data_IF_190859126299
#
_entry.id   IF_190859126299
#
_cell.length_a   1.000
_cell.length_b   1.000
_cell.length_c   1.000
_cell.angle_alpha   90.00
_cell.angle_beta   90.00
_cell.angle_gamma   90.00
#
_symmetry.space_group_name_H-M   'P 1'
#
loop_
_entity.id
_entity.type
_entity.pdbx_description
1 polymer ?
#
# COMPACT_ATOMS: atom_id res chain seq x y z
N UNK A 1 35.55 -59.47 8.94
CA UNK A 1 34.56 -58.22 8.43
C UNK A 1 35.15 -58.47 6.87
N UNK A 2 34.33 -59.62 5.99
CA UNK A 2 34.32 -59.81 4.59
C UNK A 2 34.33 -58.20 3.37
N UNK A 3 35.07 -58.50 2.83
CA UNK A 3 35.56 -57.17 1.68
C UNK A 3 33.83 -56.80 1.11
N UNK A 4 33.14 -57.75 1.09
CA UNK A 4 31.49 -57.23 0.76
C UNK A 4 30.98 -56.08 1.64
N UNK A 5 31.19 -56.02 2.83
CA UNK A 5 30.95 -55.09 4.33
C UNK A 5 31.60 -54.30 4.02
N UNK A 6 32.81 -54.02 3.52
CA UNK A 6 33.65 -52.71 3.19
C UNK A 6 33.18 -52.13 2.00
N UNK A 7 32.58 -52.77 0.97
CA UNK A 7 32.07 -52.29 -0.49
C UNK A 7 30.69 -51.39 0.04
N UNK A 8 29.54 -52.37 0.80
CA UNK A 8 28.40 -51.52 1.30
C UNK A 8 28.67 -50.34 2.34
N UNK A 9 29.44 -50.46 3.05
CA UNK A 9 29.84 -48.91 4.02
C UNK A 9 30.17 -48.33 2.92
N UNK A 10 31.01 -48.47 2.10
CA UNK A 10 31.74 -46.97 1.53
C UNK A 10 30.55 -46.79 0.37
N UNK A 11 30.08 -47.42 -0.26
CA UNK A 11 28.92 -47.16 -1.37
C UNK A 11 27.09 -45.78 -0.37
N UNK A 12 27.38 -46.82 0.75
CA UNK A 12 26.28 -45.92 2.05
C UNK A 12 27.04 -44.55 2.48
N UNK A 13 28.45 -44.30 2.84
CA UNK A 13 28.81 -43.37 2.43
C UNK A 13 28.92 -42.38 1.80
N UNK A 14 29.17 -42.82 0.40
CA UNK A 14 29.15 -41.72 -0.60
C UNK A 14 27.74 -41.17 -0.79
N UNK A 15 26.80 -42.36 -1.10
CA UNK A 15 25.08 -41.83 -1.24
C UNK A 15 24.72 -40.99 0.00
N UNK A 16 25.15 -40.71 1.15
CA UNK A 16 25.10 -39.91 2.43
C UNK A 16 26.07 -38.44 1.68
N UNK A 17 26.57 -38.74 0.97
CA UNK A 17 27.58 -37.40 0.81
C UNK A 17 27.24 -36.58 -0.64
N UNK A 18 26.29 -37.98 -1.27
CA UNK A 18 25.89 -37.52 -2.49
C UNK A 18 24.37 -36.39 -2.54
N UNK A 19 23.79 -36.84 -1.07
CA UNK A 19 22.18 -36.11 -0.61
C UNK A 19 22.91 -34.68 0.17
N UNK A 20 24.02 -34.48 0.61
CA UNK A 20 24.20 -33.06 1.27
C UNK A 20 24.39 -31.81 0.09
N UNK A 21 24.45 -32.16 -1.05
CA UNK A 21 24.95 -31.31 -1.66
C UNK A 21 24.19 -30.59 -2.28
N UNK A 22 23.02 -30.73 -2.55
CA UNK A 22 21.81 -30.72 -3.62
C UNK A 22 20.38 -29.38 -2.90
N UNK A 23 21.64 -28.77 -1.70
CA UNK A 23 20.26 -27.63 -1.50
C UNK A 23 21.01 -26.21 -0.55
N UNK A 24 21.96 -25.80 -2.22
CA UNK A 24 22.77 -24.48 -2.18
C UNK A 24 21.20 -23.66 -2.51
N UNK A 25 20.56 -23.05 -1.48
CA UNK A 25 20.12 -21.21 -1.70
C UNK A 25 20.75 -21.10 -3.40
N UNK A 26 19.33 -21.49 -4.41
CA UNK A 26 19.61 -20.19 -5.51
C UNK A 26 19.63 -19.30 -5.30
N UNK A 27 20.40 -18.40 -5.15
CA UNK A 27 20.73 -16.72 -4.97
C UNK A 27 19.53 -16.67 -6.12
N UNK A 28 18.40 -15.82 -6.13
CA UNK A 28 17.36 -15.17 -7.25
C UNK A 28 18.57 -14.30 -7.59
N UNK A 29 19.09 -14.43 -8.93
CA UNK A 29 19.56 -13.36 -9.73
C UNK A 29 18.66 -12.05 -9.79
N UNK A 30 19.53 -10.55 -9.91
CA UNK A 30 19.17 -9.87 -9.72
C UNK A 30 18.34 -9.49 -11.42
N UNK A 31 17.36 -9.27 -11.56
CA UNK A 31 16.64 -9.08 -12.62
C UNK A 31 17.65 -8.34 -13.49
N UNK A 32 17.94 -8.61 -15.06
CA UNK A 32 18.17 -7.65 -16.34
C UNK A 32 17.50 -6.42 -16.01
N UNK A 33 18.39 -5.07 -15.75
CA UNK A 33 17.51 -3.86 -15.61
C UNK A 33 17.26 -3.50 -14.68
N UNK A 34 16.94 -4.32 -13.46
CA UNK A 34 16.59 -3.97 -11.82
C UNK A 34 17.86 -3.09 -11.20
N UNK A 35 17.97 -2.25 -10.39
CA UNK A 35 18.50 -2.07 -9.16
C UNK A 35 18.32 -2.44 -8.02
N UNK A 36 19.34 -3.08 -7.07
CA UNK A 36 19.51 -3.15 -5.45
C UNK A 36 20.10 -2.75 -4.78
N UNK A 37 19.80 -2.55 -3.72
CA UNK A 37 21.05 -2.18 -2.39
C UNK A 37 20.18 -3.20 -1.02
N UNK A 38 20.57 -3.78 -0.29
CA UNK A 38 20.46 -4.19 0.83
C UNK A 38 19.22 -4.88 1.06
N UNK A 39 18.68 -5.73 -0.76
CA UNK A 39 17.38 -6.34 -1.00
C UNK A 39 17.77 -7.12 -2.08
N UNK A 40 17.12 -8.24 -1.32
CA UNK A 40 17.16 -9.48 -2.37
C UNK A 40 15.74 -9.84 -2.96
N UNK A 41 15.36 -10.58 -4.53
CA UNK A 41 14.91 -10.81 -5.09
C UNK A 41 14.34 -12.34 -4.64
N UNK A 42 13.03 -12.80 -4.35
CA UNK A 42 13.14 -13.81 -3.38
C UNK A 42 12.22 -14.19 -4.63
N UNK A 43 10.75 -13.87 -5.38
CA UNK A 43 9.62 -14.27 -6.58
C UNK A 43 9.24 -12.89 -7.00
N UNK A 44 8.50 -13.58 -8.12
CA UNK A 44 7.96 -12.69 -9.09
C UNK A 44 6.62 -13.56 -9.99
N UNK A 45 5.84 -12.57 -9.57
CA UNK A 45 4.38 -13.40 -10.90
C UNK A 45 3.96 -12.20 -11.38
N UNK A 46 3.78 -12.39 -12.11
CA UNK A 46 2.66 -11.55 -13.75
C UNK A 46 1.24 -11.44 -12.95
N UNK A 47 0.47 -12.34 -12.05
CA UNK A 47 -0.31 -12.53 -11.50
C UNK A 47 -1.60 -12.69 -12.97
N UNK A 48 -1.17 -13.57 -13.84
CA UNK A 48 -1.74 -14.20 -14.82
C UNK A 48 -2.14 -12.70 -15.72
N UNK A 49 -1.25 -11.61 -15.68
CA UNK A 49 -1.11 -10.52 -16.77
C UNK A 49 -1.97 -9.54 -16.52
N UNK A 50 -2.69 -9.70 -14.93
CA UNK A 50 -3.26 -8.71 -13.86
C UNK A 50 -2.32 -8.40 -13.14
N UNK A 51 -1.45 -6.81 -13.61
CA UNK A 51 -0.74 -6.27 -12.50
C UNK A 51 -1.30 -5.94 -11.20
N UNK A 52 -1.03 -6.56 -9.75
CA UNK A 52 -1.63 -5.85 -8.83
C UNK A 52 -1.38 -4.33 -8.60
N UNK A 53 -2.24 -3.87 -7.81
CA UNK A 53 -2.09 -2.18 -7.57
C UNK A 53 -1.96 -2.19 -5.79
N UNK A 54 -3.07 -2.37 -4.53
CA UNK A 54 -2.77 -2.52 -3.46
C UNK A 54 -3.06 -3.93 -2.96
N UNK A 55 -2.35 -4.11 -1.75
CA UNK A 55 -2.41 -5.47 -1.34
C UNK A 55 -2.82 -5.33 0.47
N UNK A 56 -3.41 -6.53 0.49
CA UNK A 56 -3.73 -7.07 1.71
C UNK A 56 -3.36 -8.33 2.13
N UNK A 57 -3.06 -9.15 3.37
CA UNK A 57 -2.28 -10.21 3.45
C UNK A 57 -2.94 -10.94 4.89
N UNK A 58 -2.67 -11.92 4.91
CA UNK A 58 -3.33 -13.29 5.72
C UNK A 58 -2.82 -14.26 6.00
N UNK A 59 -2.48 -15.07 6.83
CA UNK A 59 -2.11 -16.19 7.59
C UNK A 59 -3.38 -16.55 8.17
N UNK A 60 -3.67 -17.82 7.49
CA UNK A 60 -4.58 -18.88 8.11
C UNK A 60 -4.44 -20.54 8.02
N UNK A 61 -3.79 -21.28 9.29
CA UNK A 61 -3.65 -22.23 9.23
C UNK A 61 -2.27 -23.11 8.66
N UNK A 62 -1.35 -21.90 8.33
CA UNK A 62 -0.47 -22.32 8.22
C UNK A 62 0.30 -21.99 6.90
N UNK A 63 -1.17 -21.43 5.94
CA UNK A 63 -0.65 -20.51 4.50
C UNK A 63 -1.06 -19.46 5.09
N UNK A 64 -0.35 -18.57 3.52
CA UNK A 64 -0.50 -17.19 3.18
C UNK A 64 -0.89 -16.81 2.33
N UNK A 65 -1.84 -16.18 2.36
CA UNK A 65 -2.94 -15.71 1.11
C UNK A 65 -2.70 -14.22 1.23
N UNK A 66 -2.50 -13.31 0.30
CA UNK A 66 -1.91 -12.36 -0.29
C UNK A 66 -2.89 -11.78 -1.60
N UNK A 67 -3.79 -10.54 -1.20
CA UNK A 67 -5.08 -10.27 -1.53
C UNK A 67 -4.66 -9.21 -2.60
N UNK A 68 -5.13 -9.26 -3.55
CA UNK A 68 -4.44 -8.07 -4.41
C UNK A 68 -5.55 -7.14 -5.51
N UNK A 69 -5.71 -5.86 -5.06
CA UNK A 69 -6.73 -5.36 -6.04
C UNK A 69 -5.92 -4.80 -7.26
N UNK A 70 -6.76 -4.11 -8.18
CA UNK A 70 -6.34 -4.01 -9.48
C UNK A 70 -6.65 -2.45 -10.24
N UNK A 71 -5.55 -1.87 -10.68
CA UNK A 71 -5.40 -0.73 -11.11
C UNK A 71 -6.52 -0.44 -12.85
N UNK A 72 -5.29 -1.79 -13.73
CA UNK A 72 -6.24 -1.54 -15.27
C UNK A 72 -7.20 -2.95 -15.46
N UNK A 73 -7.40 -3.67 -14.43
CA UNK A 73 -8.21 -4.60 -13.94
C UNK A 73 -9.11 -4.72 -13.43
N UNK A 74 -10.63 -5.03 -13.62
CA UNK A 74 -11.42 -4.86 -12.95
C UNK A 74 -11.63 -6.58 -12.02
N UNK A 75 -11.79 -6.11 -10.72
CA UNK A 75 -11.55 -7.29 -9.45
C UNK A 75 -10.62 -7.50 -8.65
N UNK A 76 -10.60 -8.38 -7.91
CA UNK A 76 -9.62 -8.78 -7.00
C UNK A 76 -9.14 -10.49 -6.87
N UNK A 77 -7.66 -10.43 -6.97
CA UNK A 77 -6.78 -11.81 -7.09
C UNK A 77 -6.37 -12.33 -5.79
N UNK A 78 -6.47 -13.45 -5.53
CA UNK A 78 -6.06 -13.70 -4.49
C UNK A 78 -5.24 -15.03 -4.71
N UNK A 79 -3.53 -14.82 -3.99
CA UNK A 79 -2.41 -15.69 -4.19
C UNK A 79 -2.27 -16.45 -2.99
N UNK A 80 -1.48 -17.48 -3.60
CA UNK A 80 -1.17 -17.97 -2.31
C UNK A 80 0.43 -17.74 -2.27
N UNK A 81 1.23 -17.36 -1.32
CA UNK A 81 2.31 -16.65 -1.11
C UNK A 81 3.38 -17.65 -0.06
N UNK A 82 2.95 -18.77 0.72
CA UNK A 82 3.11 -19.50 1.51
C UNK A 82 4.58 -19.79 0.93
N UNK A 83 5.03 -20.41 -0.44
CA UNK A 83 6.18 -20.07 -0.67
C UNK A 83 6.28 -18.86 -1.23
N UNK A 84 7.03 -17.96 -0.94
CA UNK A 84 7.27 -17.02 -1.51
C UNK A 84 8.25 -16.76 -2.86
N UNK A 85 8.67 -17.87 -3.19
CA UNK A 85 9.61 -18.09 -4.22
C UNK A 85 8.58 -18.24 -5.27
N UNK A 86 7.50 -18.94 -5.16
CA UNK A 86 6.55 -19.45 -6.10
C UNK A 86 5.18 -19.71 -5.81
N UNK A 87 5.09 -17.69 -5.65
CA UNK A 87 3.62 -17.29 -5.44
C UNK A 87 3.09 -17.52 -6.38
N UNK A 88 1.33 -18.63 -6.45
CA UNK A 88 0.68 -18.77 -7.01
C UNK A 88 -0.96 -18.35 -7.17
N UNK A 89 -1.25 -17.72 -8.38
CA UNK A 89 -2.82 -17.56 -8.32
C UNK A 89 -3.89 -18.50 -8.09
N UNK A 90 -4.41 -18.24 -6.66
CA UNK A 90 -5.30 -19.07 -6.25
C UNK A 90 -6.77 -18.80 -7.04
N UNK A 91 -7.21 -17.50 -6.86
CA UNK A 91 -8.54 -17.16 -7.32
C UNK A 91 -8.49 -16.22 -8.16
N UNK A 92 -9.32 -15.59 -8.88
CA UNK A 92 -9.78 -13.91 -9.46
C UNK A 92 -11.22 -13.89 -8.78
N UNK A 93 -11.48 -12.80 -8.28
CA UNK A 93 -12.65 -12.29 -8.51
C UNK A 93 -13.22 -11.19 -9.07
N UNK A 94 -13.99 -11.15 -10.20
CA UNK A 94 -14.68 -10.24 -11.28
C UNK A 94 -15.34 -9.32 -10.17
N UNK A 95 -14.62 -7.44 -10.79
CA UNK A 95 -15.33 -6.69 -9.99
C UNK A 95 -15.93 -6.04 -11.45
N UNK A 96 -16.90 -4.81 -10.64
CA UNK A 96 -17.98 -4.11 -11.95
C UNK A 96 -17.05 -3.42 -12.80
N UNK A 97 -17.83 -3.46 -14.17
CA UNK A 97 -17.44 -2.60 -14.99
C UNK A 97 -17.54 -1.39 -14.44
N UNK A 98 -16.22 -0.48 -15.42
CA UNK A 98 -16.02 1.17 -15.36
C UNK A 98 -16.13 1.32 -13.71
N UNK A 99 -15.40 0.77 -13.30
CA UNK A 99 -15.16 0.70 -11.19
C UNK A 99 -13.78 0.31 -11.12
N UNK A 100 -13.40 1.56 -10.50
CA UNK A 100 -12.13 0.90 -9.68
C UNK A 100 -11.94 0.06 -8.84
N UNK A 101 -11.32 -1.04 -8.43
CA UNK A 101 -11.54 -2.12 -7.40
C UNK A 101 -10.17 -2.23 -6.90
N UNK A 102 -9.44 -1.00 -6.68
CA UNK A 102 -7.88 -0.86 -6.52
C UNK A 102 -7.50 -1.08 -4.79
N UNK A 103 -8.65 -0.55 -4.16
CA UNK A 103 -8.27 -0.73 -2.31
C UNK A 103 -8.72 -1.92 -1.78
N UNK A 104 -8.05 -2.38 -0.64
CA UNK A 104 -8.79 -3.19 0.10
C UNK A 104 -7.90 -3.36 1.59
N UNK A 105 -8.88 -4.04 2.55
CA UNK A 105 -8.09 -4.25 3.84
C UNK A 105 -9.04 -5.05 4.28
N UNK A 106 -8.08 -6.20 5.16
CA UNK A 106 -8.50 -7.05 6.01
C UNK A 106 -8.33 -6.86 7.17
N UNK A 107 -9.18 -6.80 8.27
CA UNK A 107 -9.36 -7.37 9.96
C UNK A 107 -10.44 -8.56 10.52
N UNK A 108 -9.42 -9.30 11.28
CA UNK A 108 -10.30 -10.49 11.43
C UNK A 108 -10.94 -11.12 10.17
N UNK A 109 -11.91 -11.31 10.20
CA UNK A 109 -12.60 -12.55 9.37
C UNK A 109 -13.00 -11.78 7.90
N UNK A 110 -12.44 -10.46 8.05
CA UNK A 110 -13.44 -9.83 6.93
C UNK A 110 -12.33 -8.92 6.39
N UNK A 111 -13.04 -8.79 4.90
CA UNK A 111 -11.96 -7.88 3.61
C UNK A 111 -12.75 -6.73 3.34
N UNK A 112 -12.99 -5.55 3.39
CA UNK A 112 -13.41 -4.69 3.05
C UNK A 112 -12.70 -4.35 1.59
N UNK A 113 -13.92 -4.23 0.76
CA UNK A 113 -13.09 -3.51 -0.42
C UNK A 113 -13.61 -2.25 -1.30
N UNK A 114 -12.87 -1.53 -1.85
CA UNK A 114 -13.52 -0.01 -2.05
C UNK A 114 -14.12 -0.05 -3.63
N UNK A 115 -15.13 0.31 -4.28
CA UNK A 115 -15.72 0.69 -5.59
C UNK A 115 -15.76 2.20 -5.71
N UNK A 116 -15.18 2.61 -6.80
CA UNK A 116 -14.90 3.82 -6.76
C UNK A 116 -15.07 4.08 -8.61
N UNK A 117 -15.74 5.43 -9.14
CA UNK A 117 -15.70 5.61 -10.35
C UNK A 117 -14.24 5.85 -10.86
N UNK A 118 -14.29 5.21 -12.27
CA UNK A 118 -13.11 5.64 -13.00
C UNK A 118 -12.69 6.96 -13.04
N UNK A 119 -12.13 7.73 -13.08
CA UNK A 119 -11.41 9.07 -13.70
C UNK A 119 -11.25 9.23 -15.30
N UNK A 120 -12.03 10.34 -15.62
CA UNK A 120 -11.89 10.06 -17.31
C UNK A 120 -10.50 9.68 -18.14
N UNK A 121 -9.52 10.59 -17.25
CA UNK A 121 -7.91 10.59 -17.34
C UNK A 121 -7.60 9.30 -17.33
N UNK A 122 -8.21 8.15 -16.70
CA UNK A 122 -7.36 6.78 -16.33
C UNK A 122 -8.13 5.66 -16.95
N UNK A 123 -9.14 5.85 -18.12
CA UNK A 123 -9.69 5.61 -18.84
C UNK A 123 -11.55 5.28 -18.36
N UNK A 124 -11.85 5.89 -17.87
CA UNK A 124 -13.35 5.91 -17.17
C UNK A 124 -14.27 6.13 -18.38
N UNK A 125 -15.34 5.58 -18.51
CA UNK A 125 -16.31 6.06 -19.95
C UNK A 125 -17.30 6.73 -18.86
N UNK A 126 -17.47 8.41 -18.66
CA UNK A 126 -18.86 8.60 -17.77
C UNK A 126 -19.99 8.63 -17.98
N UNK A 127 -20.31 8.33 -19.37
CA UNK A 127 -21.66 7.70 -19.81
C UNK A 127 -21.95 6.07 -19.64
N UNK A 128 -20.96 5.73 -19.21
CA UNK A 128 -21.53 3.94 -18.47
C UNK A 128 -21.87 4.03 -17.08
N UNK A 129 -22.71 2.95 -16.62
CA UNK A 129 -22.92 2.64 -15.51
C UNK A 129 -21.53 2.05 -14.73
N UNK A 130 -21.40 2.92 -13.50
CA UNK A 130 -20.59 2.15 -12.77
C UNK A 130 -20.84 1.85 -11.57
N UNK A 131 -20.03 1.00 -10.30
CA UNK A 131 -20.52 0.33 -8.79
C UNK A 131 -19.35 1.36 -8.16
N UNK A 132 -20.07 1.83 -7.03
CA UNK A 132 -19.81 2.49 -6.41
C UNK A 132 -20.32 2.76 -4.63
N UNK A 133 -19.02 2.28 -3.65
CA UNK A 133 -19.03 2.49 -2.00
C UNK A 133 -18.02 1.97 -1.83
N UNK A 134 -18.36 0.84 -0.90
CA UNK A 134 -17.47 -0.46 -0.09
C UNK A 134 -18.66 -2.05 -0.37
N UNK A 135 -17.87 -3.10 -0.47
CA UNK A 135 -18.20 -3.98 -0.57
C UNK A 135 -17.82 -5.04 1.08
N UNK A 136 -18.48 -5.55 1.69
CA UNK A 136 -18.15 -6.72 2.63
C UNK A 136 -18.15 -8.20 2.70
N UNK A 137 -17.13 -8.59 2.96
CA UNK A 137 -17.04 -9.95 2.57
C UNK A 137 -16.15 -10.85 3.54
N UNK A 138 -16.88 -12.03 4.12
CA UNK A 138 -16.51 -13.09 4.63
C UNK A 138 -14.63 -13.85 4.12
N UNK A 139 -13.80 -13.89 4.85
CA UNK A 139 -12.87 -14.85 4.69
C UNK A 139 -12.78 -16.04 5.13
N UNK A 140 -14.29 -16.66 5.63
CA UNK A 140 -14.01 -17.98 6.27
C UNK A 140 -13.66 -18.95 5.07
N UNK A 141 -13.63 -18.59 4.06
CA UNK A 141 -13.04 -19.40 2.93
C UNK A 141 -11.81 -18.40 2.86
N UNK A 142 -10.73 -18.55 2.37
CA UNK A 142 -9.49 -17.75 2.26
C UNK A 142 -9.33 -17.39 0.60
N UNK A 143 -9.52 -18.53 0.07
CA UNK A 143 -9.37 -18.30 -1.51
C UNK A 143 -10.90 -18.11 -2.29
N UNK A 144 -11.72 -18.21 -1.81
CA UNK A 144 -13.34 -17.54 -2.24
C UNK A 144 -14.06 -17.03 -1.19
N UNK A 145 -13.41 -15.78 -1.25
CA UNK A 145 -13.93 -14.74 -0.34
C UNK A 145 -16.07 -14.75 -0.65
N UNK A 146 -16.71 -14.71 0.71
CA UNK A 146 -18.26 -14.70 0.18
C UNK A 146 -18.72 -13.09 0.72
N UNK A 147 -19.56 -12.44 -0.59
CA UNK A 147 -19.89 -11.23 -0.58
C UNK A 147 -21.14 -11.39 1.03
N UNK A 148 -20.99 -10.18 1.57
CA UNK A 148 -21.77 -10.01 2.36
C UNK A 148 -22.74 -9.04 2.33
N UNK A 149 -22.56 -8.19 1.68
CA UNK A 149 -23.36 -6.79 1.84
C UNK A 149 -22.61 -5.39 1.14
N UNK A 150 -23.02 -4.47 1.05
CA UNK A 150 -22.84 -3.21 0.27
C UNK A 150 -23.16 -2.03 0.97
N UNK A 151 -22.15 -1.57 1.02
CA UNK A 151 -22.67 0.41 1.61
C UNK A 151 -22.73 1.15 0.07
N UNK A 152 -23.37 1.91 0.03
CA UNK A 152 -23.37 3.10 -1.25
C UNK A 152 -23.23 4.50 -0.94
N UNK A 153 -22.30 5.10 -1.73
CA UNK A 153 -22.21 6.22 -0.70
C UNK A 153 -22.93 7.57 -1.68
N UNK A 154 -23.57 6.55 -2.66
CA UNK A 154 -24.19 7.76 -3.35
C UNK A 154 -23.74 8.96 -4.22
N UNK A 155 -22.35 8.63 -4.73
CA UNK A 155 -21.47 9.93 -4.80
C UNK A 155 -20.42 9.33 -6.19
N UNK A 156 -19.26 9.71 -6.04
CA UNK A 156 -18.13 9.15 -6.58
C UNK A 156 -17.68 7.67 -5.99
N UNK A 157 -18.21 7.20 -5.19
CA UNK A 157 -17.95 6.10 -4.26
C UNK A 157 -16.82 6.37 -3.25
N UNK A 158 -16.09 5.30 -2.81
CA UNK A 158 -14.95 5.36 -1.91
C UNK A 158 -13.40 4.91 -2.32
N UNK A 159 -12.66 5.97 -2.44
CA UNK A 159 -11.23 6.43 -3.13
C UNK A 159 -10.26 5.83 -1.88
N UNK A 160 -10.31 5.50 -0.44
CA UNK A 160 -9.60 4.67 0.46
C UNK A 160 -10.62 4.38 1.08
N UNK A 161 -10.05 3.01 2.00
CA UNK A 161 -10.86 2.25 3.03
C UNK A 161 -9.71 1.83 3.99
N UNK A 162 -10.08 1.62 5.51
CA UNK A 162 -9.34 1.28 6.47
C UNK A 162 -10.18 0.49 7.21
N UNK A 163 -9.87 -0.57 7.94
CA UNK A 163 -10.37 -1.41 8.45
C UNK A 163 -9.79 -2.38 9.41
N UNK A 164 -9.66 -2.12 10.92
CA UNK A 164 -8.96 -3.32 11.43
C UNK A 164 -9.77 -4.44 12.61
N UNK A 165 -10.59 -4.56 12.34
CA UNK A 165 -11.70 -5.19 12.92
C UNK A 165 -12.86 -4.77 13.98
N UNK A 166 -13.85 -5.18 14.39
CA UNK A 166 -14.91 -4.88 14.97
C UNK A 166 -16.10 -4.15 13.64
N UNK A 167 -16.85 -3.50 14.51
CA UNK A 167 -18.30 -2.86 13.84
C UNK A 167 -17.96 -2.01 13.18
N UNK A 168 -16.68 -1.29 12.76
CA UNK A 168 -16.35 0.33 11.95
C UNK A 168 -15.77 0.01 11.00
N UNK A 169 -15.92 0.22 9.47
CA UNK A 169 -14.99 0.96 8.59
C UNK A 169 -14.79 2.47 8.75
N UNK A 170 -13.69 2.46 7.82
CA UNK A 170 -13.58 3.71 7.64
C UNK A 170 -12.98 4.30 6.17
N UNK A 171 -13.75 5.20 5.68
CA UNK A 171 -13.89 5.36 4.57
C UNK A 171 -13.25 7.10 4.45
N UNK A 172 -12.55 7.25 3.38
CA UNK A 172 -12.58 8.43 2.14
C UNK A 172 -12.97 8.47 1.29
N UNK A 173 -14.60 8.87 1.16
CA UNK A 173 -15.29 8.75 0.30
C UNK A 173 -15.95 9.99 -0.44
N UNK A 174 -16.61 9.62 -1.71
CA UNK A 174 -17.17 11.03 -2.22
C UNK A 174 -18.36 11.06 -2.36
N UNK A 175 -19.33 12.04 -1.24
CA UNK A 175 -20.16 11.61 -1.07
C UNK A 175 -21.30 13.20 -1.97
N UNK A 176 -22.48 12.84 -1.89
CA UNK A 176 -23.11 14.21 -2.49
C UNK A 176 -23.28 15.28 -1.71
N UNK A 177 -23.44 16.15 -2.60
CA UNK A 177 -23.10 17.70 -1.82
C UNK A 177 -21.91 18.13 -1.05
N UNK A 178 -20.73 17.29 -0.92
CA UNK A 178 -19.05 17.59 -0.96
C UNK A 178 -18.55 17.73 -2.22
N UNK A 179 -17.44 18.71 -1.86
CA UNK A 179 -16.32 18.40 -2.91
C UNK A 179 -15.47 17.73 -2.59
N UNK A 180 -15.04 16.88 -2.97
CA UNK A 180 -13.64 15.86 -3.11
C UNK A 180 -14.45 14.73 -1.57
N UNK A 181 -13.33 14.05 -1.53
CA UNK A 181 -13.89 12.99 -0.43
C UNK A 181 -13.88 13.44 1.06
N UNK A 182 -14.64 12.90 1.40
CA UNK A 182 -14.66 13.08 2.97
C UNK A 182 -14.14 11.99 3.71
N UNK A 183 -14.51 12.19 5.60
CA UNK A 183 -14.39 11.06 5.88
C UNK A 183 -15.48 10.26 6.92
N UNK A 184 -15.82 8.93 6.40
CA UNK A 184 -17.21 8.63 6.69
C UNK A 184 -17.21 7.43 7.47
N UNK A 185 -17.53 7.29 8.58
CA UNK A 185 -17.84 5.76 9.58
C UNK A 185 -18.88 5.06 9.31
N UNK A 186 -18.95 3.89 8.93
CA UNK A 186 -19.96 2.84 8.59
C UNK A 186 -19.60 2.08 9.46
N UNK A 187 -21.12 1.53 9.87
CA UNK A 187 -21.63 0.49 11.29
C UNK A 187 -21.41 -1.03 10.06
N UNK A 188 -20.98 -1.67 10.23
CA UNK A 188 -20.58 -3.49 9.45
C UNK A 188 -21.14 -4.45 11.03
N UNK A 189 -21.61 -4.06 12.13
CA UNK A 189 -22.36 -5.12 13.34
C UNK A 189 -22.80 -6.00 12.61
N UNK A 190 -23.79 -5.34 11.44
CA UNK A 190 -24.40 -6.07 10.45
C UNK A 190 -23.79 -6.20 9.61
N UNK A 191 -23.39 -7.28 8.53
CA UNK A 191 -22.57 -7.04 7.75
C UNK A 191 -23.55 -6.93 6.29
N UNK A 192 -24.49 -7.60 6.63
CA UNK A 192 -25.86 -7.72 5.24
C UNK A 192 -26.61 -6.11 5.12
N UNK A 193 -26.29 -5.63 6.13
CA UNK A 193 -27.28 -4.20 6.04
C UNK A 193 -25.91 -3.35 6.69
N UNK A 194 -24.66 -2.65 5.86
CA UNK A 194 -23.77 -1.77 6.31
C UNK A 194 -24.73 0.00 6.42
N UNK A 195 -24.98 0.76 7.84
CA UNK A 195 -25.04 2.20 7.77
C UNK A 195 -24.09 2.87 8.04
N UNK A 196 -24.00 3.91 7.99
CA UNK A 196 -23.31 5.00 8.03
C UNK A 196 -23.43 5.59 9.61
N UNK A 197 -22.50 5.31 10.25
CA UNK A 197 -22.30 5.73 11.76
C UNK A 197 -22.25 7.34 11.82
N UNK A 198 -21.06 7.87 11.03
CA UNK A 198 -20.91 9.45 11.03
C UNK A 198 -19.95 9.44 10.19
N UNK A 199 -20.15 11.19 10.34
CA UNK A 199 -19.05 11.68 8.80
C UNK A 199 -17.98 13.15 9.45
N UNK A 200 -17.44 13.15 9.23
CA UNK A 200 -16.58 14.95 9.24
C UNK A 200 -15.86 15.00 7.81
N UNK A 201 -15.39 16.80 7.52
CA UNK A 201 -15.09 17.19 6.62
C UNK A 201 -14.27 18.44 7.23
N UNK A 202 -13.64 19.13 6.26
CA UNK A 202 -12.93 20.57 6.25
C UNK A 202 -13.54 20.97 5.83
N UNK A 203 -13.48 22.32 6.54
CA UNK A 203 -14.49 23.48 6.12
C UNK A 203 -14.35 23.80 4.66
N UNK A 204 -15.06 24.12 3.80
CA UNK A 204 -15.33 24.27 2.52
C UNK A 204 -15.76 23.28 1.87
N UNK A 205 -15.67 22.18 2.16
CA UNK A 205 -15.98 20.53 1.20
C UNK A 205 -17.69 20.77 1.13
N UNK A 206 -18.56 21.32 1.89
CA UNK A 206 -19.75 20.77 2.19
C UNK A 206 -20.72 21.64 1.04
N UNK A 207 -20.38 21.70 0.25
CA UNK A 207 -21.57 22.13 -1.42
C UNK A 207 -22.94 22.87 -0.94
N UNK A 208 -23.33 21.67 -0.96
CA UNK A 208 -25.31 21.37 -0.74
C UNK A 208 -25.55 22.37 0.66
N UNK A 209 -24.42 23.20 1.42
CA UNK A 209 -24.55 23.39 2.91
C UNK A 209 -24.15 25.23 2.65
N UNK A 210 -23.57 25.19 0.86
CA UNK A 210 -23.73 26.83 0.64
C UNK A 210 -21.82 27.03 0.57
N UNK A 211 -20.49 25.92 0.79
CA UNK A 211 -19.73 26.38 0.94
C UNK A 211 -19.18 26.11 -0.68
N UNK A 212 -17.86 26.87 -0.83
CA UNK A 212 -17.48 27.05 -1.94
C UNK A 212 -16.77 26.04 -2.88
N UNK A 213 -16.61 24.94 -1.85
CA UNK A 213 -15.98 23.99 -1.90
C UNK A 213 -14.07 24.08 -2.63
N UNK A 214 -13.18 23.45 -2.30
CA UNK A 214 -12.10 23.45 -2.99
C UNK A 214 -11.41 22.13 -3.15
N UNK A 215 -10.77 22.31 -4.58
CA UNK A 215 -10.40 21.43 -5.33
C UNK A 215 -9.25 20.63 -4.54
N UNK A 216 -8.20 21.36 -4.14
CA UNK A 216 -7.42 20.56 -3.40
C UNK A 216 -7.30 19.87 -1.98
N UNK A 217 -8.04 20.11 -1.68
CA UNK A 217 -9.19 19.61 -0.26
C UNK A 217 -10.09 18.28 -0.40
N UNK A 218 -8.93 17.35 -0.06
CA UNK A 218 -9.80 16.02 -0.23
C UNK A 218 -9.19 15.04 0.43
N UNK A 219 -9.62 14.23 1.33
CA UNK A 219 -9.50 13.06 1.77
C UNK A 219 -8.69 11.96 0.97
N UNK A 220 -7.23 11.61 1.01
CA UNK A 220 -6.95 10.90 0.20
C UNK A 220 -6.37 9.28 0.67
N UNK A 221 -5.69 9.62 1.62
CA UNK A 221 -5.28 8.29 1.85
C UNK A 221 -6.35 7.26 3.15
N UNK A 222 -6.03 5.87 3.60
CA UNK A 222 -6.53 5.35 4.58
C UNK A 222 -6.85 6.13 6.03
N UNK A 223 -7.58 6.72 6.50
CA UNK A 223 -8.48 6.74 7.13
C UNK A 223 -7.50 5.79 8.72
N UNK A 224 -6.57 6.41 9.32
CA UNK A 224 -6.07 5.56 10.22
C UNK A 224 -6.39 5.38 11.35
N UNK A 225 -7.00 4.30 12.21
CA UNK A 225 -7.45 4.43 13.48
C UNK A 225 -6.40 3.55 14.56
N UNK A 226 -6.26 4.40 15.47
CA UNK A 226 -5.30 4.04 17.31
C UNK A 226 -5.75 4.90 17.98
N UNK A 227 -6.74 3.64 18.86
CA UNK A 227 -7.77 3.76 19.81
C UNK A 227 -8.42 4.70 19.18
N UNK A 228 -8.97 5.91 20.22
CA UNK A 228 -9.93 6.69 19.75
C UNK A 228 -9.36 7.85 18.66
N UNK A 229 -8.58 7.64 18.35
CA UNK A 229 -8.15 8.64 17.21
C UNK A 229 -7.89 8.43 16.03
N UNK A 230 -8.22 9.30 14.77
CA UNK A 230 -8.18 8.82 13.63
C UNK A 230 -6.89 10.21 13.23
N UNK A 231 -6.38 9.74 12.17
CA UNK A 231 -5.43 10.20 11.17
C UNK A 231 -5.59 10.30 9.90
N UNK A 232 -5.39 11.28 9.26
CA UNK A 232 -6.10 11.21 8.20
C UNK A 232 -5.54 12.10 6.96
N UNK A 233 -5.11 11.48 5.98
CA UNK A 233 -3.79 13.00 5.32
C UNK A 233 -5.49 13.13 4.25
N UNK A 234 -5.09 14.69 4.17
CA UNK A 234 -6.01 15.71 3.53
C UNK A 234 -5.70 16.60 3.01
N UNK A 235 -5.00 15.68 2.05
CA UNK A 235 -4.34 16.65 0.13
C UNK A 235 -3.76 17.82 0.51
N UNK A 236 -4.07 19.40 0.81
CA UNK A 236 -3.83 20.40 1.14
C UNK A 236 -3.83 20.99 2.11
N UNK A 237 -4.80 20.24 3.01
CA UNK A 237 -4.91 20.35 4.48
C UNK A 237 -4.39 19.61 5.55
N UNK A 238 -3.90 18.63 5.01
CA UNK A 238 -2.55 18.28 5.55
C UNK A 238 -2.63 16.69 6.43
N UNK A 239 -2.13 16.55 7.45
CA UNK A 239 -2.50 16.08 8.57
C UNK A 239 -3.22 16.31 9.46
N UNK A 240 -4.74 15.73 9.41
CA UNK A 240 -5.84 15.87 9.94
C UNK A 240 -6.26 14.83 11.43
N UNK A 241 -6.19 15.32 12.64
CA UNK A 241 -6.57 14.18 13.70
C UNK A 241 -7.79 14.50 14.34
N UNK A 242 -8.63 13.48 14.44
CA UNK A 242 -10.07 13.97 15.01
C UNK A 242 -9.81 12.92 16.01
N UNK A 243 -11.20 12.89 17.05
CA UNK A 243 -10.81 11.93 18.51
C UNK A 243 -12.72 11.51 17.92
N UNK A 244 -12.52 10.61 17.73
CA UNK A 244 -13.80 9.48 17.18
C UNK A 244 -14.65 8.44 17.98
N UNK A 245 -14.02 8.56 19.44
CA UNK A 245 -14.76 8.10 20.66
C UNK A 245 -15.80 8.18 20.72
N UNK A 246 -17.27 9.67 20.29
CA UNK A 246 -18.42 9.20 19.77
C UNK A 246 -18.29 9.26 18.16
N UNK A 247 -18.63 8.27 17.43
CA UNK A 247 -18.75 7.65 16.61
C UNK A 247 -19.70 8.46 15.26
N UNK A 248 -20.64 9.11 16.15
CA UNK A 248 -21.79 10.08 15.19
C UNK A 248 -21.60 11.19 15.30
N UNK A 249 -20.36 11.60 16.23
CA UNK A 249 -19.86 12.79 16.06
C UNK A 249 -18.25 13.55 15.94
N UNK A 250 -18.07 12.49 15.32
CA UNK A 250 -16.25 13.13 15.05
C UNK A 250 -16.01 14.71 15.53
N UNK A 251 -14.55 14.74 16.48
CA UNK A 251 -14.40 16.16 16.54
C UNK A 251 -13.09 16.47 16.36
N UNK A 252 -12.63 17.56 16.00
CA UNK A 252 -10.89 17.99 15.37
C UNK A 252 -10.01 18.59 16.82
N UNK A 253 -8.87 17.07 16.74
CA UNK A 253 -7.92 17.24 17.46
C UNK A 253 -7.19 18.23 17.02
N UNK A 254 -6.35 17.95 16.35
CA UNK A 254 -5.12 18.83 15.87
C UNK A 254 -5.15 18.44 14.38
N UNK A 255 -4.51 19.66 13.62
CA UNK A 255 -3.94 19.77 12.03
C UNK A 255 -3.06 20.20 11.66
N UNK A 256 -1.97 19.69 10.73
CA UNK A 256 -0.85 20.21 10.47
C UNK A 256 -0.53 19.85 8.70
N UNK A 257 -1.03 21.87 8.26
CA UNK A 257 -1.28 22.04 7.17
C UNK A 257 0.55 21.85 6.47
N UNK A 258 0.46 20.94 4.99
CA UNK A 258 2.27 21.01 4.64
C UNK A 258 1.88 22.06 3.39
N UNK A 259 0.58 22.58 3.15
CA UNK A 259 1.00 24.12 2.52
C UNK A 259 0.45 25.16 2.94
N UNK A 260 0.95 26.26 2.65
CA UNK A 260 2.16 26.23 2.09
C UNK A 260 3.36 25.51 3.43
N UNK A 261 4.83 24.65 2.88
CA UNK A 261 5.46 25.17 1.72
C UNK A 261 5.48 24.68 0.57
N UNK A 262 4.84 23.21 1.29
CA UNK A 262 5.05 21.89 -0.22
C UNK A 262 3.26 22.05 -0.83
N UNK A 263 3.70 22.68 -1.88
CA UNK A 263 2.64 22.41 -3.06
C UNK A 263 2.20 21.65 -3.93
N UNK A 264 2.55 20.33 -3.54
CA UNK A 264 2.26 19.08 -4.42
C UNK A 264 0.94 19.14 -4.52
N UNK A 265 0.20 18.58 -5.53
CA UNK A 265 -1.13 18.19 -5.89
C UNK A 265 -1.88 17.52 -4.71
N UNK A 266 -0.90 16.93 -4.36
CA UNK A 266 -1.50 15.66 -3.11
C UNK A 266 -0.33 15.67 -1.70
N UNK A 267 -0.80 16.86 -1.10
CA UNK A 267 0.65 17.33 -0.32
C UNK A 267 0.52 16.31 1.21
N UNK A 268 -0.66 15.52 1.57
CA UNK A 268 -0.79 14.62 2.35
C UNK A 268 -1.72 13.66 1.47
N UNK A 269 -0.91 12.47 1.54
CA UNK A 269 -1.36 11.57 0.67
C UNK A 269 -1.93 10.01 1.99
N UNK A 270 -0.80 9.33 2.55
CA UNK A 270 -0.94 8.54 3.76
C UNK A 270 -0.27 9.12 4.67
N UNK A 271 -0.67 8.38 6.12
CA UNK A 271 -0.24 8.67 7.36
C UNK A 271 -0.40 7.37 8.08
N UNK A 272 0.94 7.38 9.03
CA UNK A 272 1.22 6.12 9.82
C UNK A 272 1.34 6.06 11.10
N UNK A 273 0.55 6.11 11.68
CA UNK A 273 1.15 6.87 13.23
C UNK A 273 1.85 5.39 13.82
N UNK A 274 2.98 5.78 14.53
CA UNK A 274 3.70 4.50 15.46
C UNK A 274 3.48 5.33 16.78
N UNK A 275 2.51 5.19 17.79
CA UNK A 275 2.19 5.90 18.65
C UNK A 275 3.09 5.22 20.26
N UNK A 276 3.93 4.34 20.04
CA UNK A 276 4.83 3.86 20.90
C UNK A 276 5.89 4.93 20.72
N UNK A 277 6.12 5.16 19.93
CA UNK A 277 7.21 6.82 19.79
C UNK A 277 6.77 8.06 19.66
N UNK A 278 5.52 8.15 19.73
CA UNK A 278 4.58 9.61 19.22
C UNK A 278 5.04 10.41 18.58
N UNK A 279 5.34 9.57 17.24
CA UNK A 279 5.63 10.36 16.10
C UNK A 279 4.48 9.52 14.72
N UNK A 280 3.91 10.02 13.82
CA UNK A 280 3.61 9.97 12.81
C UNK A 280 4.65 9.86 11.04
N UNK A 281 4.45 8.74 10.12
CA UNK A 281 5.34 9.34 8.76
C UNK A 281 4.02 10.03 7.97
N UNK A 282 4.31 10.79 7.56
CA UNK A 282 3.02 11.27 6.53
C UNK A 282 3.97 11.68 5.12
N UNK A 283 3.26 11.63 4.21
CA UNK A 283 3.74 11.55 2.77
C UNK A 283 2.76 12.47 2.21
N UNK A 284 3.32 12.97 0.99
CA UNK A 284 3.07 13.55 -0.52
C UNK A 284 2.07 12.20 -1.30
N UNK A 285 2.12 12.25 -2.53
CA UNK A 285 2.02 11.91 -3.88
C UNK A 285 2.41 12.36 -5.33
N UNK A 286 2.99 12.15 -5.73
CA UNK A 286 3.28 12.42 -7.34
C UNK A 286 2.04 12.05 -7.80
N UNK A 287 1.65 13.38 -8.68
CA UNK A 287 0.77 13.06 -9.55
C UNK A 287 1.16 13.42 -11.00
N UNK A 288 2.03 14.16 -11.27
CA UNK A 288 2.53 14.44 -12.60
C UNK A 288 3.70 13.94 -13.19
N UNK A 289 3.78 13.33 -13.97
CA UNK A 289 4.46 12.96 -15.02
C UNK A 289 6.47 14.00 -14.80
N UNK A 290 7.33 13.34 -14.62
CA UNK A 290 8.47 14.45 -14.63
C UNK A 290 8.75 15.25 -14.24
N UNK A 291 8.68 15.01 -13.16
CA UNK A 291 8.46 16.70 -11.98
C UNK A 291 8.37 17.96 -12.42
N UNK A 292 6.94 17.23 -12.65
CA UNK A 292 6.01 18.66 -13.47
C UNK A 292 5.02 19.16 -12.34
N UNK A 293 5.47 19.21 -11.26
CA UNK A 293 4.74 19.58 -9.94
C UNK A 293 5.77 20.18 -8.79
N UNK A 294 5.55 20.93 -8.03
CA UNK A 294 6.48 21.33 -7.08
C UNK A 294 6.66 19.84 -5.70
N UNK A 295 7.49 20.54 -4.68
CA UNK A 295 8.28 19.51 -4.19
C UNK A 295 7.05 18.17 -3.44
N UNK A 296 7.41 17.06 -3.78
CA UNK A 296 6.85 15.65 -3.00
C UNK A 296 7.62 15.21 -1.36
N UNK A 297 6.96 15.21 -0.89
CA UNK A 297 7.52 14.63 0.59
C UNK A 297 7.16 13.35 0.89
N UNK A 298 8.32 12.60 1.94
CA UNK A 298 7.92 11.96 2.98
C UNK A 298 8.56 12.61 4.35
N UNK A 299 7.41 12.27 5.78
CA UNK A 299 8.13 13.05 6.89
C UNK A 299 7.79 12.41 7.98
N UNK A 300 8.51 13.07 9.15
CA UNK A 300 7.90 12.38 10.46
C UNK A 300 7.63 13.50 11.04
N UNK A 301 6.65 13.23 11.29
CA UNK A 301 5.52 14.53 12.50
C UNK A 301 5.74 14.01 14.28
N UNK A 302 5.64 14.94 15.08
CA UNK A 302 5.87 14.72 15.93
C UNK A 302 4.18 14.54 16.52
N UNK A 303 4.19 14.24 17.82
CA UNK A 303 2.54 13.77 17.34
C UNK A 303 2.29 13.67 18.91
N UNK A 304 3.49 13.64 20.07
CA UNK A 304 3.12 13.78 21.37
C UNK A 304 2.13 14.25 22.44
N UNK A 305 1.71 15.62 21.59
CA UNK A 305 0.51 16.04 21.98
C UNK A 305 -0.26 16.17 20.56
N UNK A 306 -1.33 15.65 20.37
CA UNK A 306 -1.94 15.21 19.11
C UNK A 306 -2.60 16.79 18.78
N UNK A 307 -2.82 17.02 19.61
CA UNK A 307 -3.86 18.81 19.25
C UNK A 307 -2.54 20.10 18.54
N UNK A 308 -0.77 19.48 18.78
CA UNK A 308 0.16 20.11 18.29
C UNK A 308 1.14 19.15 17.50
N UNK A 309 0.41 18.88 16.29
CA UNK A 309 1.12 18.09 15.70
C UNK A 309 2.16 19.02 15.15
N UNK A 310 3.54 18.54 15.10
CA UNK A 310 4.86 19.51 14.48
C UNK A 310 5.60 18.44 13.57
N UNK A 311 5.95 19.31 12.15
CA UNK A 311 7.10 18.41 11.55
C UNK A 311 8.24 18.64 12.62
N UNK A 312 8.88 17.09 12.23
CA UNK A 312 9.63 16.69 12.98
C UNK A 312 11.14 16.62 11.97
N UNK A 313 11.08 15.94 11.22
CA UNK A 313 11.99 15.64 10.25
C UNK A 313 11.56 15.33 8.67
N UNK A 314 12.81 15.29 7.60
CA UNK A 314 11.86 14.60 6.08
C UNK A 314 12.89 13.84 5.95
N UNK A 315 12.46 12.58 4.84
CA UNK A 315 13.17 11.77 4.43
C UNK A 315 13.97 11.93 3.39
N UNK A 316 15.07 11.55 3.26
CA UNK A 316 16.53 11.66 2.31
C UNK A 316 15.63 11.79 0.69
N UNK A 317 15.71 12.56 -0.35
CA UNK A 317 15.10 12.34 -1.37
C UNK A 317 15.93 11.21 -2.33
N UNK A 318 15.38 9.88 -2.97
CA UNK A 318 16.31 8.79 -3.49
C UNK A 318 16.79 9.63 -4.48
N UNK A 319 17.93 8.99 -4.71
CA UNK A 319 19.53 9.25 -5.86
C UNK A 319 19.22 7.99 -6.51
N UNK A 320 19.49 8.23 -7.86
CA UNK A 320 19.92 6.88 -8.65
C UNK A 320 21.37 6.43 -8.46
N UNK A 321 21.08 5.14 -8.89
CA UNK A 321 22.37 3.94 -8.70
C UNK A 321 23.53 4.56 -9.26
N UNK A 322 24.47 4.28 -8.88
CA UNK A 322 25.95 4.58 -9.58
C UNK A 322 25.73 3.70 -11.20
N UNK A 323 26.15 4.55 -11.91
CA UNK A 323 25.93 3.97 -13.21
C UNK A 323 24.74 4.21 -14.30
N UNK A 324 23.56 4.44 -13.24
CA UNK A 324 22.62 4.71 -13.76
C UNK A 324 22.72 5.54 -15.22
N UNK A 325 21.29 5.25 -16.68
CA UNK A 325 21.35 6.31 -17.57
C UNK A 325 20.86 7.23 -17.59
N UNK A 326 20.80 7.63 -16.85
CA UNK A 326 19.52 9.15 -16.07
C UNK A 326 20.09 9.59 -14.77
N UNK A 327 20.51 10.92 -14.80
CA UNK A 327 21.18 11.76 -13.35
C UNK A 327 20.33 12.25 -12.26
N UNK A 328 19.13 11.60 -12.65
CA UNK A 328 18.35 11.76 -11.82
C UNK A 328 16.61 11.41 -12.33
N UNK A 329 15.99 10.70 -11.28
CA UNK A 329 14.88 10.41 -11.62
C UNK A 329 13.70 10.97 -12.04
N UNK A 330 13.90 12.51 -12.55
CA UNK A 330 12.67 13.18 -13.25
C UNK A 330 13.41 13.03 -14.74
N UNK A 331 14.65 12.68 -14.98
CA UNK A 331 15.19 12.23 -16.73
C UNK A 331 14.87 11.28 -16.50
N UNK A 332 14.66 10.16 -15.81
CA UNK A 332 14.15 8.59 -15.99
C UNK A 332 12.48 8.54 -16.75
N UNK A 333 12.22 9.67 -15.91
CA UNK A 333 10.60 9.80 -16.78
C UNK A 333 9.34 8.61 -15.76
N UNK A 334 8.04 9.39 -16.34
CA UNK A 334 7.34 8.68 -14.77
C UNK A 334 6.79 9.93 -13.77
N UNK A 335 6.26 9.20 -12.93
CA UNK A 335 6.19 9.50 -11.53
C UNK A 335 7.44 9.53 -10.63
N UNK A 336 7.63 10.78 -10.08
CA UNK A 336 8.79 11.09 -9.14
C UNK A 336 8.43 11.73 -7.57
N UNK A 337 8.14 10.54 -6.68
CA UNK A 337 7.84 10.92 -5.68
C UNK A 337 7.27 9.54 -4.49
N UNK A 338 7.23 10.12 -3.66
CA UNK A 338 6.37 8.79 -2.48
C UNK A 338 5.01 8.46 -2.68
N UNK A 339 4.90 7.42 -2.41
CA UNK A 339 3.28 6.81 -2.70
C UNK A 339 2.42 6.17 -1.33
N UNK A 340 2.43 4.83 -1.20
CA UNK A 340 2.34 3.92 -0.13
C UNK A 340 3.45 3.60 0.65
N UNK A 341 3.15 3.29 1.80
CA UNK A 341 3.49 2.64 3.25
C UNK A 341 3.16 1.04 3.71
N UNK A 342 4.18 0.50 3.66
CA UNK A 342 3.85 -0.76 4.70
C UNK A 342 2.73 -0.04 6.08
N UNK A 343 1.38 0.17 5.75
CA UNK A 343 0.79 0.93 7.23
C UNK A 343 -0.03 -0.53 7.64
N UNK A 344 -0.35 -1.42 7.12
CA UNK A 344 -1.13 -2.18 7.63
C UNK A 344 -0.76 -2.32 9.04
N UNK A 345 -0.33 -1.93 10.47
CA UNK A 345 0.18 -2.67 11.38
C UNK A 345 -0.94 -2.90 12.53
N UNK A 346 -2.29 -2.54 12.21
CA UNK A 346 -3.36 -3.43 12.75
C UNK A 346 -3.35 -5.10 12.86
N UNK A 347 -3.08 -5.60 11.22
CA UNK A 347 -2.88 -6.67 11.07
C UNK A 347 -1.75 -7.83 11.12
N UNK A 348 -2.32 -8.65 12.18
CA UNK A 348 -1.32 -9.47 12.67
C UNK A 348 -0.07 -9.88 11.28
N UNK A 349 -0.52 -10.40 10.33
CA UNK A 349 0.33 -10.95 9.64
C UNK A 349 1.26 -10.29 9.04
N UNK A 350 1.20 -8.70 9.27
CA UNK A 350 2.24 -7.78 8.54
C UNK A 350 3.20 -7.53 9.68
N UNK A 351 4.29 -7.45 9.16
CA UNK A 351 5.32 -6.64 10.01
C UNK A 351 5.09 -5.67 10.82
N UNK A 352 5.60 -5.29 11.67
CA UNK A 352 5.19 -4.19 12.58
C UNK A 352 6.77 -3.58 13.10
N UNK A 353 7.31 -2.26 11.83
CA UNK A 353 8.42 -1.59 12.89
C UNK A 353 7.98 -0.47 13.07
N UNK A 354 8.86 -0.03 14.13
CA UNK A 354 8.80 1.08 14.30
C UNK A 354 10.38 2.06 14.14
N UNK A 355 10.83 1.08 13.35
CA UNK A 355 12.76 1.46 13.22
C UNK A 355 12.92 1.82 11.39
N UNK A 356 12.02 0.96 11.09
CA UNK A 356 11.81 0.62 9.48
C UNK A 356 10.74 1.06 8.71
N UNK A 357 10.89 2.02 7.95
CA UNK A 357 9.58 2.21 7.07
C UNK A 357 10.09 2.05 5.36
N UNK A 358 9.24 0.53 5.09
CA UNK A 358 8.86 0.69 3.84
C UNK A 358 7.97 2.03 2.87
N UNK A 359 8.50 1.82 1.86
CA UNK A 359 7.69 3.04 1.18
C UNK A 359 8.06 2.80 0.02
N UNK A 360 6.98 3.24 -1.22
CA UNK A 360 7.48 2.70 -2.89
C UNK A 360 7.64 4.62 -3.17
N UNK A 361 7.99 4.56 -4.07
CA UNK A 361 8.72 5.57 -4.69
C UNK A 361 8.32 6.14 -6.02
N UNK A 362 7.23 5.09 -6.47
CA UNK A 362 6.92 5.44 -8.25
C UNK A 362 8.37 4.61 -8.96
N UNK A 363 8.79 5.58 -10.16
CA UNK A 363 9.98 5.06 -10.85
C UNK A 363 11.57 5.05 -10.00
N UNK A 364 11.24 5.50 -8.78
CA UNK A 364 12.30 5.07 -7.69
C UNK A 364 12.15 3.64 -6.98
N UNK A 365 11.29 3.19 -7.53
CA UNK A 365 10.75 1.78 -6.60
C UNK A 365 10.76 1.78 -5.15
N UNK A 366 10.75 0.68 -4.51
CA UNK A 366 10.56 0.54 -3.09
C UNK A 366 12.07 1.50 -2.47
N UNK A 367 11.78 2.52 -1.48
CA UNK A 367 12.85 2.92 -0.67
C UNK A 367 12.41 2.22 0.93
N UNK A 368 13.72 1.61 1.79
CA UNK A 368 13.53 1.25 2.99
C UNK A 368 14.44 2.58 3.98
N UNK A 369 13.95 2.80 4.61
CA UNK A 369 14.49 4.23 5.77
C UNK A 369 14.50 3.47 7.11
N UNK A 370 15.54 3.87 7.49
CA UNK A 370 15.97 3.52 8.88
C UNK A 370 15.78 4.78 9.81
N UNK A 371 14.47 4.94 10.81
CA UNK A 371 13.80 5.85 11.44
C UNK A 371 14.54 6.04 13.01
N UNK A 372 15.01 4.92 13.22
CA UNK A 372 15.55 5.22 14.38
C UNK A 372 15.96 5.85 15.08
N UNK A 373 16.80 6.76 14.83
CA UNK A 373 16.83 8.54 14.98
C UNK A 373 15.79 9.18 14.26
N UNK A 374 14.63 9.89 14.94
CA UNK A 374 13.87 10.32 14.38
C UNK A 374 13.85 11.78 13.60
N UNK A 375 15.23 12.34 14.20
CA UNK A 375 15.78 13.96 13.56
C UNK A 375 16.43 13.21 12.36
N UNK A 376 16.86 12.50 12.12
CA UNK A 376 17.79 12.00 11.20
C UNK A 376 17.99 10.25 10.11
N UNK A 377 16.58 10.51 9.56
CA UNK A 377 16.08 9.54 8.61
C UNK A 377 17.23 8.96 7.79
N UNK A 378 17.51 8.32 7.35
CA UNK A 378 18.35 7.45 6.70
C UNK A 378 17.90 6.52 5.69
N UNK A 379 18.29 6.49 4.32
CA UNK A 379 18.09 5.51 3.44
C UNK A 379 19.10 4.00 3.66
N UNK A 380 18.19 3.12 3.85
CA UNK A 380 19.31 1.62 4.49
C UNK A 380 18.91 0.86 3.40
N UNK A 381 18.23 0.91 2.54
CA UNK A 381 18.03 -0.04 1.01
C UNK A 381 16.87 0.17 -0.27
N UNK A 382 16.99 -0.37 -1.11
CA UNK A 382 16.74 -0.05 -2.22
C UNK A 382 16.20 -1.26 -3.44
N UNK A 383 14.70 -1.25 -3.82
CA UNK A 383 14.96 -1.69 -5.10
C UNK A 383 14.20 -1.50 -6.32
N UNK A 384 14.77 -1.03 -7.23
CA UNK A 384 14.35 -0.31 -8.62
C UNK A 384 13.61 -1.48 -9.53
N UNK A 385 12.66 -2.13 -10.23
CA UNK A 385 12.31 -3.25 -10.49
C UNK A 385 12.82 -2.19 -12.19
N UNK A 386 13.07 -3.48 -12.82
CA UNK A 386 13.36 -3.30 -14.65
C UNK A 386 12.27 -2.35 -15.17
N UNK A 387 12.39 -1.72 -16.31
CA UNK A 387 11.68 -1.00 -16.62
C UNK A 387 10.50 -1.75 -17.49
N UNK A 388 9.26 -1.94 -17.78
CA UNK A 388 8.38 -2.83 -18.46
C UNK A 388 8.07 -3.00 -19.52
N UNK A 389 8.36 -3.97 -20.26
CA UNK A 389 8.11 -4.19 -21.88
C UNK A 389 6.42 -4.31 -22.12
N UNK A 390 5.93 -4.24 -22.10
CA UNK A 390 4.37 -4.53 -22.01
C UNK A 390 2.99 -3.39 -21.16
N UNK A 391 2.30 -2.79 -21.50
CA UNK A 391 1.85 -1.63 -21.48
C UNK A 391 0.14 -2.34 -21.00
N UNK A 392 -0.76 -2.12 -19.77
CA UNK A 392 -1.49 -2.29 -19.73
C UNK A 392 -2.95 -1.26 -19.62
N UNK A 393 -1.58 0.00 -19.43
CA UNK A 393 -3.24 0.87 -18.86
C UNK A 393 -2.33 2.24 -19.17
N UNK A 394 -2.88 3.83 -19.66
CA UNK A 394 -2.58 4.90 -20.11
C UNK A 394 -1.53 5.64 -19.61
N UNK A 395 -0.76 5.19 -18.61
CA UNK A 395 0.66 5.50 -17.97
C UNK A 395 1.31 4.72 -17.21
N UNK A 396 2.29 5.02 -17.19
CA UNK A 396 3.01 6.26 -17.89
C UNK A 396 3.21 6.16 -18.87
N UNK A 397 3.33 7.98 -19.03
CA UNK A 397 3.49 7.96 -20.61
C UNK A 397 5.16 7.33 -21.71
N UNK A 398 5.94 7.88 -20.57
CA UNK A 398 7.33 6.64 -20.60
C UNK A 398 6.91 5.38 -20.38
N UNK A 399 7.12 4.05 -20.77
CA UNK A 399 7.65 2.87 -20.29
C UNK A 399 8.61 2.92 -19.15
N UNK A 400 8.12 3.31 -18.33
CA UNK A 400 9.20 3.07 -16.69
C UNK A 400 8.29 2.23 -16.37
N UNK A 401 9.52 1.62 -14.88
CA UNK A 401 8.68 1.00 -13.54
C UNK A 401 8.26 2.18 -12.62
N UNK A 402 7.20 1.75 -12.73
CA UNK A 402 5.88 2.87 -11.08
C UNK A 402 5.65 1.77 -10.23
N UNK A 403 6.66 1.56 -8.94
CA UNK A 403 6.04 1.32 -8.02
C UNK A 403 4.99 1.49 -7.77
N UNK A 404 3.98 1.26 -7.15
CA UNK A 404 2.71 1.67 -6.51
C UNK A 404 2.39 1.20 -4.70
N UNK A 405 2.76 0.16 -4.50
CA UNK A 405 2.17 -0.24 -3.27
C UNK A 405 3.33 -1.20 -2.52
N UNK A 406 3.31 -1.31 -1.36
CA UNK A 406 4.08 -1.95 -0.60
C UNK A 406 3.96 -2.85 0.68
N UNK A 407 3.79 -3.77 1.20
CA UNK A 407 3.31 -4.81 2.17
C UNK A 407 4.76 -5.76 2.83
N UNK A 408 5.16 -5.39 4.09
CA UNK A 408 5.61 -6.63 4.77
C UNK A 408 5.07 -7.20 5.70
N UNK A 409 5.26 -8.92 5.35
CA UNK A 409 4.65 -9.65 6.07
C UNK A 409 5.39 -9.61 7.33
N UNK A 410 4.29 -10.61 8.09
CA UNK A 410 5.60 -10.89 9.40
C UNK A 410 6.49 -12.15 9.38
N UNK A 411 6.83 -12.92 8.43
CA UNK A 411 8.31 -13.10 7.87
C UNK A 411 9.25 -12.79 7.47
N UNK A 412 8.85 -10.87 7.48
CA UNK A 412 9.85 -9.94 6.72
C UNK A 412 10.02 -10.19 4.92
N UNK A 413 8.65 -11.15 3.95
CA UNK A 413 9.31 -10.63 3.09
C UNK A 413 8.30 -9.52 2.47
N UNK A 414 8.97 -8.93 1.15
CA UNK A 414 8.62 -7.43 0.84
C UNK A 414 7.65 -8.05 -0.38
N UNK A 415 6.44 -7.38 -0.30
CA UNK A 415 5.49 -7.61 -1.62
C UNK A 415 5.59 -5.97 -2.22
N UNK A 416 6.01 -5.90 -3.42
CA UNK A 416 6.02 -4.46 -4.13
C UNK A 416 5.48 -4.79 -5.07
N UNK A 417 4.23 -3.91 -5.53
CA UNK A 417 3.32 -3.63 -6.50
C UNK A 417 3.90 -2.65 -8.00
N UNK A 418 4.09 -3.33 -9.49
CA UNK A 418 4.38 -2.43 -10.04
C UNK A 418 3.28 -2.32 -11.41
N UNK A 419 3.08 -1.37 -11.66
CA UNK A 419 1.82 -0.63 -12.69
C UNK A 419 1.71 -1.45 -13.90
N UNK A 420 2.60 -1.97 -14.60
CA UNK A 420 2.98 -2.66 -15.33
C UNK A 420 3.60 -4.30 -15.87
N UNK A 421 3.93 -4.48 -14.64
CA UNK A 421 4.84 -5.80 -14.18
C UNK A 421 4.14 -7.01 -13.79
N UNK A 422 3.86 -6.69 -12.49
CA UNK A 422 3.26 -7.49 -11.56
C UNK A 422 3.58 -7.68 -9.78
N UNK A 423 4.22 -8.25 -9.67
CA UNK A 423 4.56 -8.91 -8.11
C UNK A 423 5.30 -9.11 -7.55
N UNK A 424 6.90 -8.21 -7.24
CA UNK A 424 7.99 -8.08 -6.43
C UNK A 424 8.09 -8.76 -5.26
N UNK A 425 8.51 -10.45 -4.78
CA UNK A 425 8.58 -10.22 -3.94
C UNK A 425 10.26 -10.48 -3.10
N UNK A 426 10.24 -9.79 -2.09
CA UNK A 426 11.91 -9.20 -1.75
C UNK A 426 12.50 -9.62 -0.37
N UNK A 427 13.47 -9.27 -0.11
CA UNK A 427 13.81 -9.56 1.73
C UNK A 427 15.28 -8.50 1.91
N UNK A 428 14.67 -7.91 2.96
CA UNK A 428 15.70 -6.45 3.44
C UNK A 428 16.89 -7.77 4.03
N UNK A 429 18.22 -7.35 3.78
CA UNK A 429 19.40 -7.92 4.03
C UNK A 429 20.59 -6.53 4.46
N UNK A 430 20.31 -6.37 5.28
CA UNK A 430 21.15 -5.30 6.08
C UNK A 430 22.98 -5.57 5.87
N UNK A 431 23.64 -5.01 5.85
CA UNK A 431 24.80 -4.91 5.32
C UNK A 431 25.62 -5.61 6.96
N UNK A 432 25.96 -6.64 7.01
CA UNK A 432 26.88 -7.39 7.83
C UNK A 432 26.15 -8.69 8.68
N UNK A 433 24.81 -8.68 7.96
CA UNK A 433 24.60 -9.94 8.02
C UNK A 433 24.43 -10.99 6.53
N UNK A 434 25.88 -10.99 6.42
CA UNK A 434 25.66 -12.38 5.47
C UNK A 434 25.64 -13.87 6.09
N UNK A 435 24.67 -14.36 5.89
CA UNK A 435 25.25 -15.75 6.17
C UNK A 435 26.37 -16.74 6.01
#
# INVERSE_FOLDING_TARGET
>A
MTLLEFTASLARALALLALAVLSAPVLAQIPPGAATSNVRVVGYSEVDGRPPFKLSIQERGGRWYLYAGHLWHRGWTVLDVTDPAKPGVANFIPGPANTWTIQMEIGGDKMITALERIGQGWGGEPSQPNDEGVLVWSLADPVHPKLLGQYKTGGTGTHRNFYSGGSYMHLAAGMPGYSGNIYVIVDIGDPAKPVEAGRWWVRGQHTAGGEKGQRDISLHGPPYVEGSLVYLSYGAAGLVILDIADVAHPKLVGQLPFTPPFLGFIGAHSTLPLPSRKIAIVNSEAIREDCKEPLNHASLVDIADPAKPALLSMFPLPVPPAGSPYRNFCEKGGRFGPHNLNHLHHNPSVERSDKLVYLTYFNAGLRIVDISDARAPREVGYFIPPDPTRRYGTLPTKMVAQAEDVLVDARGYIYVTEKNQGLWILRYVPKGNNP
#
